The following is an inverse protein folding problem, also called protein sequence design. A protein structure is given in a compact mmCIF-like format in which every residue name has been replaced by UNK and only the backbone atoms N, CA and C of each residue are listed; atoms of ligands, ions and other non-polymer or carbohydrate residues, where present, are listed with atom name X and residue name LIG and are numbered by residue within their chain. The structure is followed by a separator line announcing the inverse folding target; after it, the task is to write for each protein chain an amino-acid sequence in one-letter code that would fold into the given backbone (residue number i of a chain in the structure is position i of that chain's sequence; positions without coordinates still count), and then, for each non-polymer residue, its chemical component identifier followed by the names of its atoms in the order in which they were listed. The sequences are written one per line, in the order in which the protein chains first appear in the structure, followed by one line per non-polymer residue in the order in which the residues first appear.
data_IF_838471113064
#
_entry.id   IF_838471113064
#
_cell.length_a   1.000
_cell.length_b   1.000
_cell.length_c   1.000
_cell.angle_alpha   90.00
_cell.angle_beta   90.00
_cell.angle_gamma   90.00
#
_symmetry.space_group_name_H-M   'P 1'
#
loop_
_entity.id
_entity.type
_entity.pdbx_description
1 polymer ?
#
# COMPACT_ATOMS: atom_id res chain seq x y z
N UNK A 1 -7.38 11.37 -2.81
CA UNK A 1 -6.51 10.46 -1.78
C UNK A 1 -6.47 9.28 -2.16
N UNK A 2 -5.64 8.65 -2.46
CA UNK A 2 -5.29 6.44 -2.49
C UNK A 2 -4.71 5.94 -1.44
N UNK A 3 -5.81 5.45 -1.03
CA UNK A 3 -5.78 4.29 0.12
C UNK A 3 -5.47 3.30 -0.35
N UNK A 4 -4.20 2.58 -0.05
CA UNK A 4 -3.39 1.43 -0.43
C UNK A 4 -3.77 0.06 1.18
N UNK A 5 -4.29 -0.62 0.28
CA UNK A 5 -4.52 -1.92 1.33
C UNK A 5 -4.23 -2.93 0.87
N UNK A 6 -3.50 -3.54 2.18
CA UNK A 6 -2.98 -5.13 2.16
C UNK A 6 -3.92 -5.95 3.23
N UNK A 7 -4.40 -6.77 2.81
CA UNK A 7 -5.48 -7.46 3.39
C UNK A 7 -4.59 -8.78 3.96
N UNK A 8 -4.01 -8.90 5.45
CA UNK A 8 -4.13 -10.49 6.14
C UNK A 8 -5.11 -10.87 6.79
N UNK A 9 -4.68 -12.12 7.19
CA UNK A 9 -5.50 -12.91 8.00
C UNK A 9 -5.84 -12.30 9.27
N UNK A 10 -4.30 -11.87 10.26
CA UNK A 10 -4.09 -11.07 11.40
C UNK A 10 -3.75 -10.07 11.49
N UNK A 11 -3.40 -9.32 10.40
CA UNK A 11 -2.88 -8.00 10.18
C UNK A 11 -2.94 -7.45 9.00
N UNK A 12 -3.39 -6.11 8.86
CA UNK A 12 -3.07 -5.88 7.11
C UNK A 12 -2.40 -4.33 7.14
N UNK A 13 -2.39 -4.18 6.24
CA UNK A 13 -1.10 -3.05 6.19
C UNK A 13 -2.10 -1.81 5.57
N UNK A 14 -2.10 -0.66 5.99
CA UNK A 14 -3.08 0.63 5.68
C UNK A 14 -1.72 1.80 4.95
N UNK A 15 -1.90 2.27 4.23
CA UNK A 15 -0.91 3.79 3.78
C UNK A 15 -2.25 4.62 2.94
N UNK A 16 -2.19 5.91 2.96
CA UNK A 16 -2.53 7.02 1.94
C UNK A 16 -1.71 7.70 1.93
N UNK A 17 -2.09 8.02 0.06
CA UNK A 17 -1.09 8.81 -0.25
C UNK A 17 -1.65 9.86 -1.04
N UNK A 18 -0.94 11.00 -1.99
CA UNK A 18 -1.61 11.44 -2.79
C UNK A 18 -1.13 11.50 -4.06
N UNK A 19 -1.57 12.46 -5.24
CA UNK A 19 -1.13 11.80 -6.95
C UNK A 19 -0.05 12.08 -6.61
N UNK A 20 0.78 13.29 -5.92
CA UNK A 20 2.04 13.43 -5.66
C UNK A 20 2.96 12.54 -5.40
N UNK A 21 2.23 11.50 -4.73
CA UNK A 21 3.47 10.63 -3.96
C UNK A 21 3.96 10.76 -2.51
N UNK A 22 3.28 12.03 -2.35
CA UNK A 22 3.75 12.05 -1.04
C UNK A 22 2.56 11.10 0.28
N UNK A 23 2.86 10.72 1.15
CA UNK A 23 2.87 9.57 2.46
C UNK A 23 2.30 10.58 3.49
N UNK A 24 1.19 10.20 3.22
CA UNK A 24 0.36 11.13 4.64
C UNK A 24 0.11 10.17 5.68
N UNK A 25 -0.21 8.63 6.00
CA UNK A 25 -0.54 7.84 6.71
C UNK A 25 0.00 6.38 6.72
N UNK A 26 0.45 5.66 7.04
CA UNK A 26 1.14 4.28 6.99
C UNK A 26 0.89 3.23 8.30
N UNK A 27 0.47 2.59 8.39
CA UNK A 27 0.38 1.82 9.33
C UNK A 27 -0.19 0.18 9.49
N UNK A 28 0.36 -0.44 9.98
CA UNK A 28 0.05 -2.01 10.39
C UNK A 28 -1.47 -2.25 11.37
N UNK A 29 -2.33 -2.29 11.43
CA UNK A 29 -2.93 -2.70 12.14
C UNK A 29 -4.06 -3.94 12.43
N UNK A 30 -3.99 -4.70 13.74
CA UNK A 30 -4.46 -5.60 13.62
C UNK A 30 -6.62 -5.64 12.45
N UNK A 31 -6.62 -6.96 11.88
CA UNK A 31 -7.86 -7.16 11.15
C UNK A 31 -8.69 -6.69 11.90
N UNK A 32 -9.29 -7.18 13.07
CA UNK A 32 -10.56 -6.40 13.42
C UNK A 32 -10.59 -5.21 13.63
N UNK A 33 -9.55 -4.16 13.83
CA UNK A 33 -9.35 -2.74 13.89
C UNK A 33 -9.52 -1.94 12.38
N UNK A 34 -9.23 -2.60 11.01
CA UNK A 34 -9.10 -2.51 9.80
C UNK A 34 -10.36 -1.91 9.54
N UNK A 35 -11.69 -1.90 9.83
CA UNK A 35 -12.03 -1.31 9.12
C UNK A 35 -13.01 -0.38 9.74
N UNK A 36 -13.10 0.49 11.21
CA UNK A 36 -13.05 1.44 11.84
C UNK A 36 -11.94 2.44 11.61
N UNK A 37 -10.38 1.81 11.85
CA UNK A 37 -9.73 2.78 11.42
C UNK A 37 -9.79 3.42 9.05
N UNK A 38 -10.18 2.50 8.69
CA UNK A 38 -10.76 2.89 7.63
C UNK A 38 -11.67 3.81 7.06
N UNK A 39 -12.85 3.65 8.14
CA UNK A 39 -13.69 3.97 8.18
C UNK A 39 -13.17 6.06 8.51
N UNK A 40 -12.49 5.76 9.60
CA UNK A 40 -11.94 7.46 9.98
C UNK A 40 -11.01 8.05 9.22
N UNK A 41 -10.30 7.39 8.66
CA UNK A 41 -9.91 8.20 7.10
C UNK A 41 -10.47 8.28 6.65
N UNK A 42 -11.48 7.54 6.01
CA UNK A 42 -12.47 8.27 4.85
C UNK A 42 -13.15 9.24 5.36
N UNK A 43 -13.29 9.32 6.43
CA UNK A 43 -13.75 10.95 7.25
C UNK A 43 -13.20 12.05 7.14
N UNK A 44 -11.58 11.80 7.30
CA UNK A 44 -11.03 12.91 7.77
C UNK A 44 -9.94 13.27 6.37
N UNK A 45 -10.07 12.51 5.23
CA UNK A 45 -9.57 12.69 3.85
C UNK A 45 -10.64 12.13 3.03
N UNK A 46 -10.53 13.28 1.37
CA UNK A 46 -10.79 12.75 0.38
C UNK A 46 -10.50 12.15 -0.40
N UNK A 47 -10.80 10.00 -0.39
CA UNK A 47 -10.49 9.12 -0.71
C UNK A 47 -11.42 9.08 -2.35
N UNK A 48 -10.37 9.05 -2.99
CA UNK A 48 -11.03 9.38 -4.38
C UNK A 48 -10.81 7.59 -5.27
N UNK A 49 -9.67 6.84 -4.16
CA UNK A 49 -9.45 5.56 -4.96
C UNK A 49 -8.91 4.71 -3.84
N UNK A 50 -9.19 3.21 -3.81
CA UNK A 50 -8.57 2.14 -2.98
C UNK A 50 -8.22 1.05 -3.76
N UNK A 51 -6.86 0.98 -3.05
CA UNK A 51 -6.09 0.43 -4.09
C UNK A 51 -5.67 -1.03 -2.78
N UNK A 52 -6.30 -2.32 -3.39
CA UNK A 52 -6.47 -3.46 -2.53
C UNK A 52 -4.94 -4.59 -3.65
N UNK A 53 -4.48 -5.53 -2.44
CA UNK A 53 -3.69 -6.68 -2.73
C UNK A 53 -4.37 -7.62 -3.00
N UNK A 54 -3.71 -8.51 -4.22
CA UNK A 54 -4.12 -9.47 -4.81
C UNK A 54 -4.18 -11.37 -3.91
N UNK A 55 -3.94 -10.73 -2.44
CA UNK A 55 -3.98 -11.83 -1.45
C UNK A 55 -5.57 -12.58 -1.64
N UNK A 56 -5.52 -13.74 -0.60
CA UNK A 56 -6.52 -14.80 -0.90
C UNK A 56 -7.64 -14.41 -0.06
N UNK A 57 -7.36 -13.29 0.22
CA UNK A 57 -8.70 -12.91 1.46
C UNK A 57 -9.07 -11.88 1.10
N UNK A 58 -8.87 -10.83 -0.31
CA UNK A 58 -9.30 -9.88 -0.96
C UNK A 58 -10.42 -9.49 -1.35
N UNK A 59 -11.21 -10.88 -1.68
CA UNK A 59 -12.10 -10.81 -2.10
C UNK A 59 -13.52 -10.84 -0.63
N UNK A 60 -13.18 -11.35 0.51
CA UNK A 60 -14.08 -10.66 1.50
C UNK A 60 -14.22 -9.65 2.02
N UNK A 61 -12.49 -8.89 1.82
CA UNK A 61 -12.71 -7.41 2.03
C UNK A 61 -13.15 -6.76 1.41
N UNK A 62 -12.61 -6.72 0.23
CA UNK A 62 -13.75 -6.07 -1.09
C UNK A 62 -15.26 -5.72 -0.85
N UNK A 63 -15.67 -6.91 -0.30
CA UNK A 63 -17.45 -6.71 0.38
C UNK A 63 -17.55 -5.99 1.37
N UNK A 64 -16.53 -6.07 2.88
CA UNK A 64 -16.27 -5.44 3.40
C UNK A 64 -16.33 -4.19 3.61
N UNK A 65 -15.32 -3.78 2.52
CA UNK A 65 -15.27 -2.28 2.26
C UNK A 65 -16.47 -1.41 1.74
N UNK A 66 -17.03 -2.02 0.28
CA UNK A 66 -17.86 -1.98 -0.23
C UNK A 66 -19.00 -1.47 0.98
N UNK A 67 -19.67 -1.81 2.23
CA UNK A 67 -20.67 -1.50 2.69
C UNK A 67 -20.34 -0.15 3.95
N UNK A 68 -18.79 0.13 3.91
CA UNK A 68 -18.33 1.24 4.73
C UNK A 68 -17.82 2.67 3.83
N UNK A 69 -17.73 2.10 2.64
CA UNK A 69 -17.31 2.72 1.52
C UNK A 69 -18.11 3.96 0.72
N UNK A 70 -18.60 4.94 0.39
CA UNK A 70 -19.43 5.23 -0.71
C UNK A 70 -19.05 4.06 -2.06
N UNK A 71 -19.85 3.86 -2.69
CA UNK A 71 -20.30 2.69 -3.98
C UNK A 71 -19.28 4.07 -5.14
N UNK A 72 -19.41 5.05 -5.10
CA UNK A 72 -18.90 5.78 -6.64
C UNK A 72 -17.32 5.80 -5.90
N UNK A 73 -16.52 4.79 -4.69
CA UNK A 73 -14.96 5.46 -4.61
C UNK A 73 -14.36 3.86 -5.33
N UNK A 74 -13.83 3.71 -6.73
CA UNK A 74 -13.29 2.71 -7.29
C UNK A 74 -12.56 2.09 -6.21
N UNK A 75 -12.54 0.68 -6.40
CA UNK A 75 -11.48 -0.40 -5.30
C UNK A 75 -10.96 -0.61 -6.72
N UNK A 76 -9.79 -0.85 -6.72
CA UNK A 76 -8.82 -1.46 -7.65
C UNK A 76 -7.91 -2.37 -7.52
N UNK A 77 -7.76 -3.88 -7.68
CA UNK A 77 -7.41 -4.69 -7.24
C UNK A 77 -5.88 -4.82 -8.10
N UNK A 78 -4.84 -5.12 -7.41
CA UNK A 78 -3.16 -4.99 -8.06
C UNK A 78 -2.36 -5.89 -7.49
N UNK A 79 -1.58 -7.10 -8.78
CA UNK A 79 -1.45 -7.86 -8.23
C UNK A 79 -0.09 -7.68 -7.44
N UNK A 80 0.29 -8.53 -6.09
CA UNK A 80 1.32 -8.67 -5.44
C UNK A 80 2.55 -9.42 -5.66
N UNK A 81 2.30 -10.09 -7.05
CA UNK A 81 3.61 -11.03 -7.16
C UNK A 81 4.68 -10.11 -6.98
N UNK A 82 6.10 -10.73 -6.27
CA UNK A 82 7.38 -10.27 -5.97
C UNK A 82 7.59 -8.91 -4.96
N UNK A 83 7.05 -8.56 -4.24
CA UNK A 83 6.39 -7.68 -3.48
C UNK A 83 7.46 -7.44 -2.72
N UNK A 84 8.04 -9.46 -2.14
CA UNK A 84 9.11 -8.64 -0.71
C UNK A 84 10.25 -8.20 -1.54
N UNK A 85 10.84 -8.78 -2.48
CA UNK A 85 11.95 -7.86 -3.16
C UNK A 85 11.90 -6.05 -3.39
N UNK A 86 10.92 -6.00 -3.72
CA UNK A 86 10.80 -4.35 -4.09
C UNK A 86 10.51 -3.98 -2.80
N UNK A 87 10.05 -4.36 -1.52
CA UNK A 87 10.15 -3.84 -0.26
C UNK A 87 10.98 -3.85 0.03
N UNK A 88 11.82 -4.71 0.36
CA UNK A 88 13.22 -4.19 0.55
C UNK A 88 13.92 -3.05 0.23
N UNK A 89 13.93 -3.18 -1.19
CA UNK A 89 14.36 -2.14 -2.07
C UNK A 89 13.79 -0.65 -1.31
N UNK A 90 12.76 -0.28 -1.54
CA UNK A 90 11.95 0.95 -0.76
C UNK A 90 11.65 1.00 0.85
N UNK A 91 12.28 -0.19 1.36
CA UNK A 91 13.15 0.02 2.45
C UNK A 91 13.96 0.83 2.95
N UNK A 92 14.97 0.22 2.15
CA UNK A 92 16.02 1.70 2.55
C UNK A 92 15.68 2.79 1.85
N UNK A 93 15.04 3.61 0.46
CA UNK A 93 14.70 4.45 0.55
C UNK A 93 13.97 5.64 1.53
N UNK A 94 12.99 5.20 2.05
CA UNK A 94 12.64 5.54 3.11
C UNK A 94 13.41 5.33 4.29
N UNK A 95 13.69 4.45 4.85
CA UNK A 95 14.85 4.87 6.03
C UNK A 95 16.37 4.09 5.66
N UNK A 96 17.26 5.31 5.10
CA UNK A 96 18.08 5.21 4.33
C UNK A 96 19.55 4.26 5.39
N UNK A 97 20.43 3.72 5.56
CA UNK A 97 20.86 2.93 6.27
C UNK A 97 21.71 3.88 7.03
N UNK A 98 21.79 3.33 8.47
CA UNK A 98 22.91 4.00 9.06
C UNK A 98 24.19 3.55 9.87
N UNK A 99 24.55 3.56 10.17
CA UNK A 99 26.24 2.85 10.85
C UNK A 99 26.70 2.09 10.11
N UNK A 100 26.48 0.92 10.65
CA UNK A 100 27.43 -0.58 9.90
C UNK A 100 26.42 -1.03 8.97
N UNK A 101 25.46 -0.84 8.80
CA UNK A 101 24.29 -1.29 7.70
C UNK A 101 24.95 0.11 6.40
N UNK A 102 25.66 1.20 6.39
CA UNK A 102 26.57 1.67 5.18
C UNK A 102 27.23 1.10 5.04
N UNK A 103 27.89 0.51 5.12
CA UNK A 103 29.11 -0.05 4.65
C UNK A 103 28.74 -1.10 4.14
N UNK A 104 27.59 -2.03 4.68
CA UNK A 104 27.40 -3.13 3.60
C UNK A 104 26.52 -2.98 2.25
N UNK A 105 27.41 -3.71 0.93
CA UNK A 105 26.79 -3.37 0.21
C UNK A 105 25.07 -3.61 0.36
N UNK A 106 24.52 -2.98 -1.19
CA UNK A 106 23.22 -3.09 -0.96
C UNK A 106 22.22 -4.55 -1.08
N UNK A 107 22.59 -5.46 -1.97
CA UNK A 107 22.49 -6.73 -1.58
C UNK A 107 22.60 -7.42 -0.67
N UNK A 108 23.10 -7.12 0.33
CA UNK A 108 22.85 -8.08 1.46
C UNK A 108 22.75 -7.34 2.75
N UNK A 109 22.11 -5.95 2.44
CA UNK A 109 21.71 -5.14 3.53
C UNK A 109 20.20 -6.16 4.05
N UNK A 110 20.01 -6.58 5.05
CA UNK A 110 18.48 -7.63 5.38
C UNK A 110 17.92 -6.61 5.83
N UNK A 111 16.48 -5.72 6.10
CA UNK A 111 15.88 -5.20 6.44
C UNK A 111 16.15 -5.12 7.89
N UNK A 112 16.05 -4.42 8.78
CA UNK A 112 15.90 -4.85 10.52
C UNK A 112 14.08 -4.87 11.33
N UNK A 113 13.20 -4.64 9.96
CA UNK A 113 12.03 -4.65 10.52
C UNK A 113 11.33 -5.39 8.85
N UNK A 114 9.95 -6.50 9.47
CA UNK A 114 9.59 -7.14 8.11
C UNK A 114 9.36 -5.81 7.37
N UNK A 115 9.33 -6.61 6.01
CA UNK A 115 8.96 -5.62 4.66
C UNK A 115 7.72 -5.50 4.46
N UNK A 116 6.59 -6.47 5.25
CA UNK A 116 5.47 -6.13 4.93
C UNK A 116 4.59 -4.92 5.24
N UNK A 117 5.01 -4.22 6.52
CA UNK A 117 4.50 -2.94 6.77
C UNK A 117 4.60 -2.34 5.83
N UNK A 118 5.71 -2.31 4.32
CA UNK A 118 5.67 -1.30 3.44
C UNK A 118 4.33 -2.08 2.11
N UNK A 119 4.32 -2.48 2.71
CA UNK A 119 3.43 -3.53 1.06
C UNK A 119 2.20 -2.91 0.48
N UNK A 120 1.09 -1.81 1.74
CA UNK A 120 0.36 -1.52 1.17
C UNK A 120 1.07 0.14 0.35
N UNK A 121 1.95 0.75 0.94
CA UNK A 121 2.95 1.83 0.05
C UNK A 121 2.86 1.56 -1.36
N UNK A 122 4.00 0.21 -1.75
CA UNK A 122 4.14 -0.22 -3.21
C UNK A 122 2.64 -0.30 -4.07
N UNK A 123 1.65 -1.01 -3.18
CA UNK A 123 0.91 -1.11 -3.97
C UNK A 123 -0.03 0.08 -4.89
N UNK A 124 -0.04 1.49 -3.63
CA UNK A 124 -0.26 2.51 -4.53
C UNK A 124 0.84 3.01 -5.36
N UNK A 125 1.89 2.75 -5.14
CA UNK A 125 2.95 3.27 -6.22
C UNK A 125 2.91 2.09 -7.53
N UNK A 126 2.85 0.89 -7.52
CA UNK A 126 2.60 0.21 -9.13
C UNK A 126 1.34 0.62 -9.36
N UNK A 127 0.18 0.87 -8.51
CA UNK A 127 -0.94 1.23 -9.18
C UNK A 127 -0.42 2.85 -10.04
N UNK A 128 0.05 3.84 -9.33
CA UNK A 128 0.42 5.26 -10.31
C UNK A 128 1.41 4.55 -10.66
N UNK A 129 2.38 4.01 -11.59
CA UNK A 129 3.09 3.51 -12.46
C UNK A 129 2.49 3.26 -13.80
N UNK A 130 1.31 2.03 -12.73
CA UNK A 130 0.90 1.64 -14.08
C UNK A 130 -0.43 2.90 -14.87
N UNK A 131 -0.73 3.51 -14.08
CA UNK A 131 -1.82 4.70 -14.75
C UNK A 131 -0.97 5.80 -15.49
N UNK A 132 0.36 6.33 -14.73
CA UNK A 132 1.32 7.03 -15.88
C UNK A 132 1.02 5.98 -17.19
N UNK A 133 1.53 5.34 -17.39
CA UNK A 133 1.95 4.11 -18.55
C UNK A 133 0.58 4.22 -19.23
N UNK A 134 0.01 3.84 -18.88
CA UNK A 134 -1.73 3.83 -19.89
C UNK A 134 -1.77 5.29 -20.61
N UNK A 135 -1.84 6.22 -19.66
CA UNK A 135 -2.29 7.62 -19.78
C UNK A 135 -1.57 8.17 -21.29
N UNK A 136 0.19 7.39 -20.85
CA UNK A 136 1.14 7.86 -22.24
C UNK A 136 1.01 6.74 -23.23
N UNK A 137 0.72 5.61 -23.37
CA UNK A 137 0.56 4.89 -23.84
C UNK A 137 -0.81 5.13 -25.20
N UNK A 138 -1.81 5.84 -24.73
CA UNK A 138 -2.72 6.78 -25.29
C UNK A 138 -2.86 7.81 -26.08
N UNK A 139 -1.89 8.39 -25.43
CA UNK A 139 -1.29 9.99 -26.20
C UNK A 139 -0.65 10.02 -27.26
N UNK A 140 -0.60 8.25 -28.22
CA UNK A 140 -0.05 8.84 -29.36
C UNK A 140 -0.68 8.30 -30.39
#
# INVERSE_FOLDING_TARGET
MILGFDPGSQKCGIALMDRAKKLHYHQVIESLEVVKTIKNLYQKFDIDLIVIGDQTTSKIWKQSLTKIISKTVPIIKIDERYSSLEARDRYWQMYPPQGIFRLIPPGMRIPPKPVDDIVAIILIERYLKNDSLYSRAISF
#
